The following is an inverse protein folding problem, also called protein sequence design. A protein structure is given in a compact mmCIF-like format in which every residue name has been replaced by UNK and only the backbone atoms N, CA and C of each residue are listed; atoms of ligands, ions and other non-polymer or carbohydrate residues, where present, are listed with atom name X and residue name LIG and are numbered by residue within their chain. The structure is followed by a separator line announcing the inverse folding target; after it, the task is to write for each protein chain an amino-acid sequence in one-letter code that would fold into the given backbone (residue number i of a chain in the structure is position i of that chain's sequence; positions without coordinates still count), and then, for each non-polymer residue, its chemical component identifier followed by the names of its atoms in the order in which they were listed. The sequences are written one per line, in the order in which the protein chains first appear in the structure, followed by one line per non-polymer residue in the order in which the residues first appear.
data_IF_798973711518
#
_entry.id   IF_798973711518
#
_cell.length_a   1.000
_cell.length_b   1.000
_cell.length_c   1.000
_cell.angle_alpha   90.00
_cell.angle_beta   90.00
_cell.angle_gamma   90.00
#
_symmetry.space_group_name_H-M   'P 1'
#
loop_
_entity.id
_entity.type
_entity.pdbx_description
1 polymer ?
#
# COMPACT_ATOMS: atom_id res chain seq x y z
N UNK A 1 -13.66 6.62 -9.44
CA UNK A 1 -14.08 6.17 -7.75
C UNK A 1 -12.57 7.16 -7.16
N UNK A 2 -13.16 7.40 -6.01
CA UNK A 2 -12.12 8.54 -5.09
C UNK A 2 -11.41 7.84 -4.40
N UNK A 3 -10.14 7.93 -3.71
CA UNK A 3 -9.47 7.36 -3.04
C UNK A 3 -10.08 7.19 -1.56
N UNK A 4 -10.51 8.86 -1.02
CA UNK A 4 -11.27 9.05 -0.07
C UNK A 4 -11.95 7.88 0.60
N UNK A 5 -12.69 6.95 0.01
CA UNK A 5 -13.47 5.88 0.11
C UNK A 5 -13.03 4.71 -0.14
N UNK A 6 -12.27 4.26 -1.11
CA UNK A 6 -11.65 2.79 -1.22
C UNK A 6 -10.01 3.03 -1.68
N UNK A 7 -9.50 1.97 -1.64
CA UNK A 7 -7.92 1.52 -1.86
C UNK A 7 -8.10 0.27 -2.86
N UNK A 8 -6.58 0.14 -3.03
CA UNK A 8 -6.69 -1.09 -4.29
C UNK A 8 -7.25 -2.63 -3.70
N UNK A 9 -7.55 -2.53 -2.26
CA UNK A 9 -8.30 -3.77 -1.74
C UNK A 9 -9.61 -3.85 -2.00
N UNK A 10 -10.46 -2.30 -2.05
CA UNK A 10 -11.83 -2.22 -1.86
C UNK A 10 -12.13 -1.95 -3.31
N UNK A 11 -10.90 -2.06 -4.36
CA UNK A 11 -11.56 -2.42 -6.29
C UNK A 11 -11.37 -3.49 -6.61
N UNK A 12 -10.38 -4.31 -6.08
CA UNK A 12 -10.34 -5.75 -5.99
C UNK A 12 -11.45 -6.65 -5.75
N UNK A 13 -11.96 -5.91 -4.39
CA UNK A 13 -13.71 -6.11 -3.57
C UNK A 13 -14.76 -6.10 -4.59
N UNK A 14 -14.93 -4.79 -4.76
CA UNK A 14 -16.08 -4.45 -6.08
C UNK A 14 -15.84 -4.83 -7.37
N UNK A 15 -14.39 -5.09 -7.82
CA UNK A 15 -14.41 -5.50 -9.11
C UNK A 15 -15.26 -7.84 -9.03
N UNK A 16 -15.09 -8.42 -7.63
CA UNK A 16 -15.72 -9.56 -7.63
C UNK A 16 -17.13 -9.30 -7.48
N UNK A 17 -16.95 -8.59 -6.29
CA UNK A 17 -18.81 -8.43 -6.11
C UNK A 17 -19.46 -7.70 -7.25
N UNK A 18 -19.13 -7.08 -8.21
CA UNK A 18 -20.38 -6.48 -9.60
C UNK A 18 -20.21 -8.31 -10.48
N UNK A 19 -18.81 -8.50 -10.38
CA UNK A 19 -18.79 -9.77 -11.49
C UNK A 19 -20.03 -10.75 -11.26
N UNK A 20 -19.87 -11.19 -9.44
CA UNK A 20 -21.11 -11.86 -8.93
C UNK A 20 -22.36 -11.43 -9.50
N UNK A 21 -22.49 -10.34 -9.01
CA UNK A 21 -24.33 -10.02 -9.39
C UNK A 21 -24.33 -9.51 -10.67
N UNK A 22 -23.27 -9.61 -11.74
CA UNK A 22 -23.73 -9.45 -13.10
C UNK A 22 -24.08 -10.60 -13.66
N UNK A 23 -22.99 -11.80 -13.17
CA UNK A 23 -23.39 -13.04 -13.67
C UNK A 23 -24.84 -13.78 -13.52
N UNK A 24 -24.99 -13.16 -12.11
CA UNK A 24 -26.65 -13.95 -11.65
C UNK A 24 -27.64 -12.52 -11.86
N UNK A 25 -27.37 -11.36 -13.06
CA UNK A 25 -28.56 -11.22 -13.35
C UNK A 25 -28.73 -11.85 -14.66
N UNK A 26 -27.70 -11.94 -15.52
CA UNK A 26 -27.77 -12.58 -16.63
C UNK A 26 -28.45 -14.32 -17.07
N UNK A 27 -28.21 -14.86 -15.54
CA UNK A 27 -28.73 -16.12 -15.57
C UNK A 27 -30.55 -15.90 -14.70
N UNK A 28 -30.95 -14.57 -14.71
CA UNK A 28 -32.23 -14.49 -13.93
C UNK A 28 -31.96 -14.85 -12.64
N UNK A 29 -31.09 -15.25 -11.83
CA UNK A 29 -30.92 -15.05 -10.28
C UNK A 29 -30.93 -14.17 -10.00
N UNK A 30 -31.94 -13.91 -8.43
CA UNK A 30 -31.51 -12.70 -7.77
C UNK A 30 -30.40 -12.73 -7.09
N UNK A 31 -29.90 -11.23 -7.49
CA UNK A 31 -28.59 -10.90 -7.13
C UNK A 31 -28.19 -10.47 -5.48
N UNK A 32 -29.07 -9.93 -5.01
CA UNK A 32 -28.96 -9.93 -3.42
C UNK A 32 -28.65 -11.26 -2.72
N UNK A 33 -29.46 -12.20 -3.03
CA UNK A 33 -29.44 -13.28 -3.05
C UNK A 33 -27.58 -14.03 -2.59
N UNK A 34 -27.01 -13.98 -4.02
CA UNK A 34 -25.57 -14.17 -3.83
C UNK A 34 -24.70 -13.95 -3.11
N UNK A 35 -24.65 -12.69 -2.11
CA UNK A 35 -23.35 -12.20 -1.16
C UNK A 35 -24.03 -12.07 0.26
N UNK A 36 -23.47 -12.61 1.26
CA UNK A 36 -23.93 -12.38 2.61
C UNK A 36 -23.74 -10.61 2.91
N UNK A 37 -25.04 -10.42 3.64
CA UNK A 37 -24.57 -8.91 4.19
C UNK A 37 -23.13 -8.52 4.72
N UNK A 38 -22.92 -7.59 4.80
CA UNK A 38 -21.63 -7.45 5.45
C UNK A 38 -21.74 -7.38 7.10
N UNK A 39 -21.34 -8.00 7.74
CA UNK A 39 -21.42 -7.99 9.18
C UNK A 39 -20.89 -6.52 9.74
N UNK A 40 -20.01 -6.08 9.41
CA UNK A 40 -18.71 -4.83 9.44
C UNK A 40 -19.50 -3.79 8.51
N UNK A 41 -19.56 -2.81 8.65
CA UNK A 41 -19.55 -1.47 7.66
C UNK A 41 -17.92 -0.70 8.26
N UNK A 42 -17.98 0.10 7.14
CA UNK A 42 -16.91 1.15 7.51
C UNK A 42 -17.68 1.56 8.68
N UNK A 43 -18.47 2.68 8.98
CA UNK A 43 -18.92 3.18 9.88
C UNK A 43 -18.67 2.63 11.34
N UNK A 44 -18.91 1.45 11.23
CA UNK A 44 -18.30 0.80 12.60
C UNK A 44 -16.94 0.36 12.76
N UNK A 45 -16.26 0.33 11.64
CA UNK A 45 -14.47 0.08 11.93
C UNK A 45 -14.32 1.84 12.52
N UNK A 46 -14.42 2.97 11.60
CA UNK A 46 -14.44 4.21 12.03
C UNK A 46 -14.31 4.34 13.62
N UNK A 47 -16.04 4.24 13.86
CA UNK A 47 -16.05 4.04 15.63
C UNK A 47 -14.99 3.03 16.64
N UNK A 48 -15.01 2.50 16.13
CA UNK A 48 -14.28 1.23 16.58
C UNK A 48 -12.53 1.88 16.56
N UNK A 49 -12.04 2.23 15.86
CA UNK A 49 -10.77 2.67 15.84
C UNK A 49 -10.65 4.25 17.08
N UNK A 50 -11.67 4.37 17.23
CA UNK A 50 -11.59 6.12 18.38
C UNK A 50 -11.98 5.74 19.46
N UNK A 51 -12.28 3.79 20.08
CA UNK A 51 -12.57 3.97 21.26
C UNK A 51 -11.90 3.35 22.06
N UNK A 52 -12.00 4.41 23.46
CA UNK A 52 -10.72 4.67 24.60
C UNK A 52 -10.30 3.18 24.83
N UNK A 53 -10.59 2.04 24.28
CA UNK A 53 -9.86 0.89 24.60
C UNK A 53 -8.58 0.82 23.60
N UNK A 54 -8.61 1.52 22.51
CA UNK A 54 -7.29 1.82 21.98
C UNK A 54 -6.09 2.78 22.20
N UNK A 55 -6.63 3.83 22.94
CA UNK A 55 -5.96 5.12 23.72
C UNK A 55 -4.65 4.66 23.87
N UNK A 56 -4.34 3.54 25.40
CA UNK A 56 -2.67 2.59 25.54
C UNK A 56 -1.98 2.06 24.50
N UNK A 57 -2.66 1.59 23.57
CA UNK A 57 -1.93 1.27 22.96
C UNK A 57 -1.23 1.77 21.35
N UNK A 58 -2.21 2.99 21.28
CA UNK A 58 -1.85 4.18 20.43
C UNK A 58 -0.60 4.78 20.88
N UNK A 59 -0.61 5.11 22.40
CA UNK A 59 0.10 5.64 22.59
C UNK A 59 1.64 4.84 23.05
N UNK A 60 1.41 3.83 23.23
CA UNK A 60 3.02 2.56 23.18
C UNK A 60 3.06 2.55 21.67
N UNK A 61 2.38 2.56 20.42
CA UNK A 61 3.02 2.74 19.06
C UNK A 61 3.48 4.14 18.79
N UNK A 62 2.77 4.63 19.42
CA UNK A 62 3.28 6.80 19.12
C UNK A 62 4.38 6.84 19.58
N UNK A 63 4.79 6.69 21.17
CA UNK A 63 6.41 6.20 21.41
C UNK A 63 7.04 5.29 20.69
N UNK A 64 6.94 4.63 20.23
CA UNK A 64 8.06 3.34 19.19
C UNK A 64 8.13 4.32 17.83
N UNK A 65 7.19 4.81 17.27
CA UNK A 65 7.19 5.15 15.94
C UNK A 65 8.07 6.91 16.16
N UNK A 66 8.07 7.71 17.09
CA UNK A 66 8.80 9.27 17.55
C UNK A 66 10.17 8.53 17.77
N UNK A 67 10.25 7.32 18.21
CA UNK A 67 11.88 7.06 18.69
C UNK A 67 12.38 6.54 17.68
N UNK A 68 11.63 5.61 16.97
CA UNK A 68 12.56 5.27 15.55
C UNK A 68 12.70 6.39 14.44
N UNK A 69 11.84 7.81 14.03
CA UNK A 69 12.09 8.79 13.73
C UNK A 69 12.85 9.78 13.85
N UNK A 70 13.34 9.57 14.98
CA UNK A 70 13.79 10.81 15.65
C UNK A 70 15.32 11.64 14.74
N UNK A 71 15.99 10.56 14.44
CA UNK A 71 17.35 10.86 13.70
C UNK A 71 17.08 11.16 12.16
N UNK A 72 15.96 10.52 11.84
CA UNK A 72 15.08 10.00 10.45
C UNK A 72 15.42 12.05 9.70
N UNK A 73 15.66 11.61 8.65
CA UNK A 73 15.87 12.84 7.42
C UNK A 73 15.06 12.51 6.23
N UNK A 74 13.59 13.36 5.98
CA UNK A 74 13.16 13.16 4.33
C UNK A 74 14.24 12.76 3.40
N UNK A 75 14.01 11.84 2.93
CA UNK A 75 14.69 11.62 1.32
C UNK A 75 14.77 12.70 0.80
N UNK A 76 15.86 12.97 -0.30
CA UNK A 76 16.34 13.86 -0.75
C UNK A 76 16.28 12.66 -2.10
N UNK A 77 15.37 13.06 -3.32
CA UNK A 77 15.30 12.53 -4.09
C UNK A 77 16.31 13.51 -5.35
N UNK A 78 16.66 12.65 -6.38
CA UNK A 78 17.36 13.68 -8.13
C UNK A 78 15.77 14.49 -8.27
N UNK A 79 16.07 15.57 -8.39
CA UNK A 79 14.68 16.24 -9.19
C UNK A 79 15.58 17.21 -10.32
N UNK A 80 14.47 17.18 -11.11
CA UNK A 80 15.06 18.20 -12.30
C UNK A 80 14.23 19.42 -12.62
N UNK A 81 13.17 19.73 -11.15
CA UNK A 81 12.90 20.77 -10.79
C UNK A 81 12.56 21.45 -9.42
N UNK A 82 12.99 22.67 -9.05
CA UNK A 82 12.54 22.84 -7.58
C UNK A 82 11.43 22.41 -7.53
N UNK A 83 11.28 22.07 -5.97
CA UNK A 83 9.70 22.06 -5.56
C UNK A 83 8.54 23.05 -5.82
N UNK A 84 7.71 23.16 -6.14
CA UNK A 84 6.69 24.21 -5.97
C UNK A 84 6.26 23.92 -4.88
N UNK A 85 5.63 25.34 -5.04
CA UNK A 85 4.69 25.98 -2.93
C UNK A 85 3.27 25.19 -3.49
N UNK A 86 2.61 24.88 -4.46
CA UNK A 86 1.65 24.49 -4.60
C UNK A 86 1.64 23.19 -5.46
N UNK A 87 1.02 22.51 -4.82
CA UNK A 87 1.28 20.67 -5.65
C UNK A 87 0.51 21.01 -7.05
N UNK A 88 0.88 20.38 -8.26
CA UNK A 88 -0.08 20.70 -9.50
C UNK A 88 -1.08 19.32 -9.29
N UNK A 89 -0.68 18.31 -8.92
CA UNK A 89 -1.57 17.08 -8.95
C UNK A 89 -1.37 16.78 -10.51
N UNK A 90 -0.59 17.10 -10.98
CA UNK A 90 0.14 16.03 -12.52
C UNK A 90 1.34 14.97 -12.18
N UNK A 91 0.56 13.69 -12.14
CA UNK A 91 1.34 12.66 -12.00
C UNK A 91 1.59 11.91 -13.31
N UNK A 92 3.14 11.06 -13.54
CA UNK A 92 3.41 10.25 -14.88
C UNK A 92 3.69 9.11 -14.51
N UNK A 93 2.70 8.42 -14.85
CA UNK A 93 3.47 6.64 -14.34
C UNK A 93 3.78 6.32 -15.55
N UNK A 94 5.48 5.43 -15.05
CA UNK A 94 6.24 5.02 -15.77
C UNK A 94 6.05 3.58 -15.12
N UNK A 95 5.69 2.12 -16.34
CA UNK A 95 5.67 1.01 -16.02
C UNK A 95 7.16 0.14 -16.68
N UNK A 96 8.03 -0.40 -15.60
CA UNK A 96 8.60 -1.40 -15.92
C UNK A 96 8.41 -2.86 -15.75
N UNK A 97 8.91 -3.60 -16.46
CA UNK A 97 8.68 -5.17 -16.11
C UNK A 97 10.38 -5.74 -15.81
N UNK A 98 10.11 -7.18 -14.84
CA UNK A 98 11.26 -7.40 -14.34
C UNK A 98 11.36 -9.21 -15.33
N UNK A 99 12.12 -9.33 -16.22
CA UNK A 99 12.04 -10.65 -16.52
C UNK A 99 12.05 -11.41 -15.89
N UNK A 100 11.42 -12.69 -16.17
CA UNK A 100 11.19 -13.98 -15.87
C UNK A 100 12.55 -14.52 -15.26
N UNK A 101 13.39 -14.81 -15.70
CA UNK A 101 14.77 -15.08 -15.68
C UNK A 101 15.14 -14.69 -14.03
N UNK A 102 15.07 -13.43 -14.01
CA UNK A 102 15.31 -12.21 -13.21
C UNK A 102 14.69 -12.72 -11.90
N UNK A 103 12.98 -12.84 -12.22
CA UNK A 103 12.26 -12.86 -11.00
C UNK A 103 12.43 -13.98 -10.28
N UNK A 104 12.73 -15.36 -10.96
CA UNK A 104 12.87 -16.82 -10.53
C UNK A 104 14.36 -16.74 -9.81
N UNK A 105 15.38 -15.80 -9.77
CA UNK A 105 16.36 -15.63 -9.07
C UNK A 105 16.01 -15.22 -8.19
N UNK A 106 15.44 -14.26 -8.28
CA UNK A 106 15.16 -13.56 -7.27
C UNK A 106 14.14 -13.64 -5.85
N UNK A 107 13.02 -14.87 -6.58
CA UNK A 107 12.47 -15.86 -5.57
C UNK A 107 13.43 -16.86 -5.09
N UNK A 108 14.29 -17.57 -5.69
CA UNK A 108 15.21 -18.24 -5.19
C UNK A 108 16.00 -17.90 -3.72
N UNK A 109 16.62 -16.50 -3.83
CA UNK A 109 17.12 -15.21 -3.01
C UNK A 109 16.06 -15.36 -2.05
N UNK A 110 14.92 -14.69 -2.00
CA UNK A 110 14.44 -14.79 -1.33
C UNK A 110 13.72 -15.98 -0.09
N UNK A 111 13.68 -17.07 -0.50
CA UNK A 111 13.96 -18.49 0.05
C UNK A 111 14.82 -18.78 0.80
N UNK A 112 15.74 -18.91 0.16
CA UNK A 112 17.52 -18.98 0.90
C UNK A 112 17.74 -17.84 2.08
N UNK A 113 17.43 -16.42 1.53
CA UNK A 113 17.34 -15.46 3.47
C UNK A 113 16.38 -15.47 3.97
N UNK A 114 14.98 -16.26 4.00
CA UNK A 114 13.91 -15.95 4.30
C UNK A 114 13.01 -14.80 4.45
N UNK A 115 13.48 -14.21 3.44
CA UNK A 115 12.52 -13.02 3.21
C UNK A 115 11.56 -12.86 2.23
N UNK A 116 10.62 -11.87 2.12
CA UNK A 116 9.80 -11.25 1.28
C UNK A 116 10.47 -10.75 0.05
N UNK A 117 9.56 -10.93 -1.51
CA UNK A 117 10.30 -10.27 -2.51
C UNK A 117 10.21 -8.63 -1.82
N UNK A 118 9.00 -8.35 -1.38
CA UNK A 118 8.89 -6.59 -0.85
C UNK A 118 9.80 -6.39 -0.08
N UNK A 119 11.25 -7.08 0.37
CA UNK A 119 12.12 -6.30 1.48
C UNK A 119 13.22 -6.45 0.20
N UNK A 120 13.32 -7.34 -0.36
CA UNK A 120 14.37 -7.30 -1.30
C UNK A 120 14.01 -6.54 -2.69
N UNK A 121 12.50 -6.01 -2.37
CA UNK A 121 13.12 -4.67 -3.49
C UNK A 121 12.69 -3.34 -3.13
N UNK A 122 12.74 -3.22 -1.51
CA UNK A 122 12.63 -2.21 -0.50
C UNK A 122 13.76 -1.52 -0.40
N UNK A 123 14.79 -2.91 -0.36
CA UNK A 123 16.28 -3.19 -0.17
C UNK A 123 17.03 -2.56 -1.18
N UNK A 124 16.75 -2.95 -2.18
CA UNK A 124 16.86 -2.29 -3.90
C UNK A 124 16.56 -0.96 -3.92
N UNK A 125 15.57 -0.38 -3.63
CA UNK A 125 15.16 1.08 -3.72
C UNK A 125 16.07 1.68 -3.19
N UNK A 126 16.65 1.51 -1.78
CA UNK A 126 16.98 1.76 -0.96
C UNK A 126 18.77 2.03 -1.37
N UNK A 127 18.99 0.97 -1.51
CA UNK A 127 20.72 0.86 -2.09
C UNK A 127 20.77 1.47 -3.77
N UNK A 128 19.62 2.11 -4.25
CA UNK A 128 19.71 2.78 -5.43
C UNK A 128 19.39 3.94 -5.00
N UNK A 129 18.80 4.52 -4.13
CA UNK A 129 18.77 5.71 -3.55
C UNK A 129 20.18 6.60 -3.01
N UNK A 130 20.69 5.68 -2.12
CA UNK A 130 22.41 5.84 -2.02
C UNK A 130 23.18 6.02 -2.78
N UNK A 131 23.57 5.28 -4.12
CA UNK A 131 23.99 5.33 -5.42
C UNK A 131 24.22 7.19 -5.23
N UNK A 132 22.79 7.08 -5.54
CA UNK A 132 22.46 7.98 -6.29
C UNK A 132 22.37 9.61 -5.33
N UNK A 133 22.42 9.60 -4.41
CA UNK A 133 22.38 10.77 -3.69
C UNK A 133 23.39 11.03 -2.61
N UNK A 134 24.41 9.65 -2.57
CA UNK A 134 25.06 9.57 -1.13
C UNK A 134 24.54 9.77 0.44
N UNK A 135 22.95 9.86 0.09
CA UNK A 135 22.44 9.26 1.73
C UNK A 135 21.89 8.28 1.77
N UNK A 136 22.38 7.98 3.43
CA UNK A 136 22.10 6.56 3.90
C UNK A 136 20.83 6.45 4.59
N UNK A 137 19.96 7.90 4.27
CA UNK A 137 18.59 7.28 4.88
C UNK A 137 17.79 7.59 3.52
N UNK A 138 16.79 6.75 3.56
CA UNK A 138 15.82 6.38 2.37
C UNK A 138 14.16 6.66 2.77
N UNK A 139 13.85 7.11 4.38
CA UNK A 139 12.75 7.52 4.53
C UNK A 139 12.13 8.66 4.18
#
# INVERSE_FOLDING_TARGET
MHSLIADGWSVGVLSRELATYYSAAIRSLDPLAQLDPLSIEYGDYSAWQRQQAQTAEYQRQLDYWTSCIEASRPAELLRDRPRPVIPTGCAEVEQFKIDHALYDRLQQFCKEREVTLSVVMLSALAATSYRLTGVNDAV
#
